data_IF_970426133694
#
_entry.id   IF_970426133694
#
_cell.length_a   1.000
_cell.length_b   1.000
_cell.length_c   1.000
_cell.angle_alpha   90.00
_cell.angle_beta   90.00
_cell.angle_gamma   90.00
#
_symmetry.space_group_name_H-M   'P 1'
#
loop_
_entity.id
_entity.type
_entity.pdbx_description
1 polymer ?
#
# COMPACT_ATOMS: atom_id res chain seq x y z
N UNK A 1 5.18 10.14 1.18
CA UNK A 1 5.97 9.31 1.80
C UNK A 1 5.78 7.46 1.26
N UNK A 2 6.89 6.92 0.78
CA UNK A 2 6.89 5.77 0.04
C UNK A 2 7.10 4.59 1.44
N UNK A 3 6.65 3.52 1.28
CA UNK A 3 6.99 2.35 2.32
C UNK A 3 6.81 1.16 1.83
N UNK A 4 7.91 0.65 1.77
CA UNK A 4 8.61 -0.90 1.03
C UNK A 4 7.84 -2.04 1.72
N UNK A 5 7.32 -3.03 1.29
CA UNK A 5 6.87 -4.29 2.02
C UNK A 5 7.71 -5.14 1.19
N UNK A 6 8.79 -6.19 1.68
CA UNK A 6 9.64 -7.46 1.51
C UNK A 6 9.05 -9.09 1.85
N UNK A 7 8.63 -9.86 0.85
CA UNK A 7 8.58 -11.08 0.81
C UNK A 7 9.76 -11.95 0.80
N UNK A 8 10.25 -12.62 1.57
CA UNK A 8 11.18 -13.40 1.63
C UNK A 8 11.13 -14.89 1.77
N UNK A 9 10.87 -15.46 0.65
CA UNK A 9 11.15 -17.22 0.51
C UNK A 9 12.40 -17.48 0.25
N UNK A 10 13.08 -17.99 1.61
CA UNK A 10 14.66 -18.12 1.48
C UNK A 10 14.51 -20.16 1.18
N UNK A 11 14.74 -19.96 0.19
CA UNK A 11 15.61 -21.49 -0.24
C UNK A 11 16.81 -21.43 -0.96
N UNK A 12 18.01 -22.27 -1.01
CA UNK A 12 19.26 -21.83 -0.97
C UNK A 12 20.08 -21.19 -2.62
N UNK A 13 18.94 -21.08 -3.64
CA UNK A 13 19.45 -20.96 -4.84
C UNK A 13 18.60 -19.94 -5.64
N UNK A 14 17.86 -18.99 -5.11
CA UNK A 14 17.36 -18.25 -5.56
C UNK A 14 17.26 -16.76 -5.66
N UNK A 15 17.65 -16.22 -7.24
CA UNK A 15 17.25 -14.83 -7.65
C UNK A 15 16.34 -14.74 -7.05
N UNK A 16 15.19 -12.95 -7.18
CA UNK A 16 14.44 -12.64 -7.37
C UNK A 16 13.25 -12.44 -5.71
N UNK A 17 14.03 -11.13 -5.18
CA UNK A 17 13.25 -10.47 -3.91
C UNK A 17 11.89 -10.13 -4.30
N UNK A 18 10.81 -10.50 -3.76
CA UNK A 18 9.35 -10.03 -3.87
C UNK A 18 8.94 -8.72 -3.25
N UNK A 19 8.82 -7.45 -3.81
CA UNK A 19 8.56 -6.52 -3.03
C UNK A 19 6.96 -5.56 -3.44
N UNK A 20 6.08 -4.93 -2.47
CA UNK A 20 5.17 -4.28 -2.59
C UNK A 20 5.42 -2.63 -2.27
N UNK A 21 5.74 -1.53 -2.82
CA UNK A 21 6.16 -0.38 -2.45
C UNK A 21 4.64 0.51 -2.27
N UNK A 22 4.21 0.55 -1.08
CA UNK A 22 2.71 1.45 -0.76
C UNK A 22 2.66 2.79 -0.65
N UNK A 23 2.30 3.92 -1.38
CA UNK A 23 2.37 4.99 -1.53
C UNK A 23 1.26 5.36 -0.86
N UNK A 24 1.48 5.94 0.23
CA UNK A 24 0.19 7.11 1.12
C UNK A 24 0.35 8.70 0.63
N UNK A 25 -0.49 9.52 0.48
CA UNK A 25 -0.40 11.12 0.12
C UNK A 25 -0.12 11.88 1.38
N UNK A 26 -1.38 12.74 1.83
CA UNK A 26 -1.11 13.65 2.96
C UNK A 26 -1.72 12.31 4.46
N UNK A 27 -0.30 12.32 5.09
CA UNK A 27 -0.81 11.53 6.18
C UNK A 27 -1.64 12.29 7.54
N UNK A 28 -2.32 11.91 8.00
CA UNK A 28 -3.07 11.93 8.86
C UNK A 28 -3.47 11.34 10.35
N UNK A 29 -3.81 11.61 11.50
CA UNK A 29 -3.63 10.37 12.61
C UNK A 29 -5.06 10.22 12.75
N UNK A 30 -5.97 8.91 12.64
CA UNK A 30 -6.79 8.34 13.10
C UNK A 30 -6.57 7.50 14.25
N UNK A 31 -7.91 7.00 15.05
CA UNK A 31 -7.66 5.71 15.73
C UNK A 31 -8.23 4.22 15.38
N UNK A 32 -9.06 4.53 14.23
CA UNK A 32 -9.84 3.79 14.02
C UNK A 32 -9.67 3.11 12.55
N UNK A 33 -9.54 1.90 11.94
CA UNK A 33 -9.93 2.03 10.27
C UNK A 33 -10.70 2.08 9.77
N UNK A 34 -10.78 2.93 8.39
CA UNK A 34 -11.79 3.52 7.97
C UNK A 34 -11.81 3.06 6.39
N UNK A 35 -12.96 3.49 5.29
CA UNK A 35 -13.30 3.07 4.40
C UNK A 35 -11.91 3.42 3.40
N UNK A 36 -11.36 2.98 2.66
CA UNK A 36 -9.80 3.08 1.58
C UNK A 36 -10.07 2.58 0.82
N UNK A 37 -9.67 3.57 -0.64
CA UNK A 37 -9.31 2.77 -1.96
C UNK A 37 -7.89 2.94 -2.63
N UNK A 38 -7.68 1.72 -3.06
CA UNK A 38 -6.56 1.43 -3.63
C UNK A 38 -6.51 1.49 -5.45
N UNK A 39 -5.34 2.12 -5.60
CA UNK A 39 -5.03 2.50 -6.81
C UNK A 39 -3.50 2.11 -7.51
N UNK A 40 -3.52 1.84 -8.84
CA UNK A 40 -1.92 1.65 -9.45
C UNK A 40 -1.65 2.97 -9.98
N UNK A 41 -0.45 3.06 -9.67
CA UNK A 41 0.23 4.25 -9.59
C UNK A 41 0.64 3.96 -11.55
N UNK A 42 0.30 5.23 -12.08
CA UNK A 42 0.36 6.35 -11.55
C UNK A 42 -0.99 6.80 -11.73
N UNK A 43 -1.77 7.22 -10.30
CA UNK A 43 -3.09 8.24 -10.63
C UNK A 43 -2.60 9.42 -11.51
N UNK A 44 -3.50 9.87 -12.20
CA UNK A 44 -2.99 11.30 -12.74
C UNK A 44 -3.92 12.41 -11.56
N UNK A 45 -3.19 13.45 -11.22
CA UNK A 45 -3.33 14.64 -10.44
C UNK A 45 -3.52 14.29 -8.55
N UNK A 46 -2.32 13.37 -8.45
CA UNK A 46 -1.93 13.98 -6.80
C UNK A 46 -1.18 15.15 -6.55
N UNK A 47 -1.23 15.96 -7.81
CA UNK A 47 -0.58 17.66 -7.42
C UNK A 47 -1.79 18.50 -7.08
N UNK A 48 -3.05 18.49 -7.98
CA UNK A 48 -4.13 19.13 -8.01
C UNK A 48 -4.98 18.79 -6.75
N UNK A 49 -4.98 17.87 -6.45
CA UNK A 49 -6.01 16.68 -5.68
C UNK A 49 -5.17 16.15 -4.93
N UNK A 50 -4.49 16.46 -3.79
CA UNK A 50 -4.03 15.14 -2.59
C UNK A 50 -4.34 14.65 -1.92
N UNK A 51 -4.89 13.37 -2.20
CA UNK A 51 -5.71 12.03 -1.42
C UNK A 51 -5.31 12.51 0.30
N UNK A 52 -6.24 12.32 0.86
CA UNK A 52 -5.70 11.81 2.46
C UNK A 52 -5.97 10.85 3.14
N UNK A 53 -4.63 10.36 3.54
CA UNK A 53 -4.58 8.77 3.76
C UNK A 53 -4.26 8.56 5.86
N UNK A 54 -5.12 7.86 5.82
CA UNK A 54 -4.90 7.89 7.71
C UNK A 54 -4.22 7.03 8.14
N UNK A 55 -2.93 7.07 8.86
CA UNK A 55 -1.74 5.99 9.52
C UNK A 55 -2.29 4.68 9.75
N UNK A 56 -3.33 4.72 10.78
CA UNK A 56 -4.28 3.43 10.42
C UNK A 56 -4.53 2.73 8.99
N UNK A 57 -4.71 3.46 8.17
CA UNK A 57 -5.43 2.69 7.17
C UNK A 57 -4.23 2.34 6.18
N UNK A 58 -2.70 3.19 5.86
CA UNK A 58 -1.72 2.70 5.91
C UNK A 58 -0.78 1.12 6.42
N UNK A 59 -1.45 1.42 7.78
CA UNK A 59 -0.85 0.17 8.95
C UNK A 59 -1.89 -1.22 8.79
N UNK A 60 -3.47 -1.05 8.44
CA UNK A 60 -4.23 -1.67 8.01
C UNK A 60 -3.83 -2.49 6.41
N UNK A 61 -3.77 -1.83 5.76
CA UNK A 61 -3.26 -1.89 4.17
C UNK A 61 -1.89 -2.99 4.25
N UNK A 62 -0.77 -2.55 4.84
CA UNK A 62 0.22 -3.55 5.24
C UNK A 62 -0.12 -4.57 5.74
N UNK A 63 -0.61 -5.01 6.87
CA UNK A 63 -1.00 -6.26 6.82
C UNK A 63 -1.63 -7.19 6.44
N UNK A 64 -2.40 -6.12 5.74
CA UNK A 64 -3.10 -6.97 4.64
C UNK A 64 -2.23 -7.97 3.41
N UNK A 65 -1.61 -6.92 2.97
CA UNK A 65 -0.17 -7.23 2.15
C UNK A 65 0.21 -8.56 2.20
N UNK A 66 0.42 -8.65 4.05
CA UNK A 66 1.38 -9.63 4.66
C UNK A 66 0.49 -11.00 4.80
N UNK A 67 -0.20 -10.63 5.29
CA UNK A 67 -1.76 -11.81 5.75
C UNK A 67 -2.77 -12.67 4.34
N UNK A 68 -2.70 -11.76 3.50
CA UNK A 68 -3.53 -11.97 2.78
C UNK A 68 -2.66 -12.04 0.94
N UNK A 69 -2.62 -13.75 0.34
CA UNK A 69 -1.73 -14.38 -0.82
C UNK A 69 -2.70 -13.34 -2.20
N UNK A 70 -4.20 -13.26 -1.97
CA UNK A 70 -4.43 -12.75 -3.11
C UNK A 70 -4.02 -11.14 -3.13
N UNK A 71 -4.15 -10.43 -2.04
CA UNK A 71 -3.90 -8.65 -2.36
C UNK A 71 -2.21 -8.95 -2.73
N UNK A 72 -1.58 -9.73 -1.81
CA UNK A 72 -0.22 -9.86 -2.23
C UNK A 72 -0.02 -10.35 -3.58
N UNK A 73 -0.26 -10.92 -4.50
CA UNK A 73 -0.08 -10.96 -5.69
C UNK A 73 -0.68 -10.61 -6.39
N UNK A 74 -1.78 -9.90 -6.15
CA UNK A 74 -2.17 -8.68 -6.94
C UNK A 74 -1.39 -7.51 -6.73
N UNK A 75 -0.69 -7.19 -5.85
CA UNK A 75 0.43 -6.18 -5.84
C UNK A 75 1.74 -5.97 -5.69
N UNK A 76 2.58 -7.41 -5.80
CA UNK A 76 3.39 -7.79 -6.31
C UNK A 76 4.40 -7.09 -7.32
N UNK A 77 5.11 -6.17 -7.16
CA UNK A 77 6.36 -5.71 -8.34
C UNK A 77 5.46 -4.32 -8.64
N UNK A 78 4.32 -4.01 -7.30
CA UNK A 78 3.59 -3.03 -7.61
C UNK A 78 3.73 -1.48 -6.72
N UNK A 79 3.18 -0.04 -7.07
CA UNK A 79 3.31 0.94 -6.00
C UNK A 79 1.82 1.09 -6.36
N UNK A 80 1.08 0.47 -5.17
CA UNK A 80 -0.26 0.47 -5.03
C UNK A 80 -0.30 2.46 -4.09
N UNK A 81 -1.48 3.11 -4.76
CA UNK A 81 -1.58 4.39 -3.90
C UNK A 81 -2.99 4.44 -2.88
N UNK A 82 -2.41 4.88 -1.86
CA UNK A 82 -3.97 4.34 -0.85
C UNK A 82 -4.38 5.95 -0.32
N UNK A 83 -5.92 6.19 -0.93
CA UNK A 83 -6.27 7.22 -0.18
C UNK A 83 -7.72 6.79 0.80
N UNK A 84 -7.54 7.38 1.32
CA UNK A 84 -9.13 7.25 2.69
C UNK A 84 -10.31 7.83 2.04
N UNK A 85 -11.69 7.10 1.92
CA UNK A 85 -13.20 7.03 1.01
C UNK A 85 -13.13 8.42 2.31
N UNK A 86 -13.38 9.66 1.58
CA UNK A 86 -14.43 10.46 1.94
C UNK A 86 -15.80 10.54 1.79
N UNK A 87 -16.80 10.27 3.01
CA UNK A 87 -18.22 10.69 2.85
C UNK A 87 -18.79 11.32 2.83
#
# INVERSE_FOLDING_TARGET
MTILVVGVNIGQKDRFVEWVAVRPDSLFDEEEVSGYSLHASPTRDAIFNPGKTSRINVAHFMATLLTDDNTWKMWQGQMPVIYNVTG
#
